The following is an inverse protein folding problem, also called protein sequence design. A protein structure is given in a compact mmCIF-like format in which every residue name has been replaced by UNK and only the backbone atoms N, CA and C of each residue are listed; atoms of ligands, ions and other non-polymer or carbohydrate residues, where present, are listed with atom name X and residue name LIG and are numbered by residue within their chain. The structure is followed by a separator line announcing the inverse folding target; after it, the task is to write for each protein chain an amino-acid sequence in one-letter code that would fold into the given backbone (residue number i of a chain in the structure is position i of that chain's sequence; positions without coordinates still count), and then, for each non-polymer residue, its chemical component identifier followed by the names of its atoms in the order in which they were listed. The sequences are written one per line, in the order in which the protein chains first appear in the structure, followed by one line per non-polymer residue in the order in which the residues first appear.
data_IF_772929774481
#
_entry.id   IF_772929774481
#
_cell.length_a   1.000
_cell.length_b   1.000
_cell.length_c   1.000
_cell.angle_alpha   90.00
_cell.angle_beta   90.00
_cell.angle_gamma   90.00
#
_symmetry.space_group_name_H-M   'P 1'
#
loop_
_entity.id
_entity.type
_entity.pdbx_description
1 polymer ?
#
# COMPACT_ATOMS: atom_id res chain seq x y z
N UNK A 1 12.87 -10.82 -2.74
CA UNK A 1 12.14 -10.27 -2.69
C UNK A 1 10.59 -10.41 -2.43
N UNK A 2 9.98 -11.29 -3.02
CA UNK A 2 8.71 -11.49 -2.35
C UNK A 2 8.33 -11.90 -0.99
N UNK A 3 9.13 -12.39 -0.67
CA UNK A 3 8.95 -12.75 1.10
C UNK A 3 9.50 -11.63 2.00
N UNK A 4 10.25 -10.86 1.42
CA UNK A 4 10.44 -9.27 2.26
C UNK A 4 9.02 -8.65 2.35
N UNK A 5 8.67 -8.61 0.94
CA UNK A 5 7.52 -7.32 1.24
C UNK A 5 6.46 -8.15 1.98
N UNK A 6 5.85 -9.58 1.74
CA UNK A 6 5.07 -10.42 2.81
C UNK A 6 5.26 -9.79 4.39
N UNK A 7 6.25 -9.91 4.85
CA UNK A 7 6.67 -9.64 6.34
C UNK A 7 6.71 -8.33 6.46
N UNK A 8 6.98 -7.69 5.52
CA UNK A 8 7.42 -6.10 6.29
C UNK A 8 6.38 -5.56 6.05
N UNK A 9 5.02 -5.76 5.10
CA UNK A 9 3.29 -5.67 5.30
C UNK A 9 2.86 -5.58 6.09
N UNK A 10 2.90 -7.12 6.39
CA UNK A 10 1.63 -8.20 6.74
C UNK A 10 1.84 -7.14 8.45
N UNK A 11 0.37 -7.02 8.78
CA UNK A 11 0.37 -6.39 10.03
C UNK A 11 0.23 -4.67 10.34
N UNK A 12 0.23 -4.40 8.85
CA UNK A 12 0.80 -2.79 8.24
C UNK A 12 -0.48 -2.08 8.52
N UNK A 13 -1.19 -0.96 9.00
CA UNK A 13 -2.44 -0.71 9.39
C UNK A 13 -2.93 0.14 8.11
N UNK A 14 -4.03 0.15 7.65
CA UNK A 14 -4.87 0.54 6.28
C UNK A 14 -5.41 1.94 6.34
N UNK A 15 -6.27 2.16 7.80
CA UNK A 15 -6.93 3.47 8.12
C UNK A 15 -6.96 4.58 7.51
N UNK A 16 -7.42 5.30 6.31
CA UNK A 16 -7.83 6.43 5.88
C UNK A 16 -8.31 7.15 6.16
N UNK A 17 -9.47 7.19 7.17
CA UNK A 17 -10.62 8.35 6.79
C UNK A 17 -10.99 8.34 8.51
N UNK A 18 -10.17 7.98 9.56
CA UNK A 18 -10.46 8.06 11.25
C UNK A 18 -11.07 7.11 11.58
N UNK A 19 -12.10 6.45 10.68
CA UNK A 19 -12.72 5.45 11.49
C UNK A 19 -11.35 3.88 11.29
N UNK A 20 -11.23 3.02 12.29
CA UNK A 20 -10.39 2.19 12.62
C UNK A 20 -10.49 0.98 11.49
N UNK A 21 -11.97 0.97 11.68
CA UNK A 21 -12.49 -0.73 11.30
C UNK A 21 -12.49 -0.63 9.41
N UNK A 22 -12.21 0.88 9.16
CA UNK A 22 -13.06 0.68 7.53
C UNK A 22 -11.49 1.27 6.90
N UNK A 23 -11.46 1.30 5.59
CA UNK A 23 -10.51 1.95 4.61
C UNK A 23 -11.08 2.34 3.71
N UNK A 24 -10.97 3.19 2.70
CA UNK A 24 -10.82 4.13 1.81
C UNK A 24 -10.44 4.18 0.77
N UNK A 25 -10.68 3.63 -0.40
CA UNK A 25 -10.16 2.95 -1.86
C UNK A 25 -9.40 4.83 -2.45
N UNK A 26 -8.87 4.73 -2.85
CA UNK A 26 -7.85 6.63 -2.84
C UNK A 26 -8.28 6.85 -4.34
N UNK A 27 -9.34 6.09 -5.15
CA UNK A 27 -8.96 6.43 -6.28
C UNK A 27 -11.43 6.67 -6.63
N UNK A 28 -11.77 6.62 -5.72
CA UNK A 28 -13.21 6.88 -5.74
C UNK A 28 -13.30 8.45 -5.22
N UNK A 29 -14.90 9.70 -6.26
CA UNK A 29 -15.44 10.71 -5.72
C UNK A 29 -16.21 10.02 -4.63
N UNK A 30 -16.96 8.58 -3.97
CA UNK A 30 -17.54 8.56 -3.63
C UNK A 30 -17.10 7.57 -2.51
N UNK A 31 -17.65 7.16 -0.85
CA UNK A 31 -16.90 6.75 -0.12
C UNK A 31 -17.18 5.16 -0.41
N UNK A 32 -16.00 4.64 -1.01
CA UNK A 32 -16.00 3.43 -1.20
C UNK A 32 -15.61 2.48 -0.38
N UNK A 33 -15.74 2.27 1.30
CA UNK A 33 -15.44 1.47 1.86
C UNK A 33 -15.08 0.05 2.29
N UNK A 34 -14.18 0.05 2.60
CA UNK A 34 -13.83 -1.17 2.77
C UNK A 34 -13.72 -1.88 4.10
N UNK A 35 -13.95 -2.82 4.41
CA UNK A 35 -13.93 -3.82 5.78
C UNK A 35 -12.96 -4.93 6.11
N UNK A 36 -13.24 -5.47 7.00
CA UNK A 36 -12.69 -6.67 7.37
C UNK A 36 -12.95 -7.39 6.40
N UNK A 37 -12.11 -8.87 6.28
CA UNK A 37 -12.91 -9.71 5.06
C UNK A 37 -12.10 -9.00 4.00
N UNK A 38 -12.50 -8.00 3.12
CA UNK A 38 -12.06 -7.52 1.51
C UNK A 38 -11.04 -7.46 1.46
N UNK A 39 -10.67 -7.77 0.19
CA UNK A 39 -9.45 -7.88 -0.39
C UNK A 39 -9.56 -6.28 -1.10
N UNK A 40 -8.26 -5.56 -1.38
CA UNK A 40 -7.76 -4.99 -1.71
C UNK A 40 -6.73 -5.45 -2.30
N UNK A 41 -6.19 -4.02 -3.52
CA UNK A 41 -4.99 -3.79 -4.84
C UNK A 41 -4.36 -2.77 -3.14
N UNK A 42 -2.80 -2.93 -2.67
CA UNK A 42 -1.81 -1.92 -2.67
C UNK A 42 -1.15 -1.77 -3.51
N UNK A 43 -0.69 -0.62 -3.64
CA UNK A 43 0.70 -0.07 -4.93
C UNK A 43 1.36 0.53 -3.17
N UNK A 44 2.76 0.10 -3.33
CA UNK A 44 3.79 -0.81 -2.45
C UNK A 44 5.34 0.16 -3.08
N UNK A 45 5.94 1.04 -2.53
CA UNK A 45 7.16 1.78 -3.28
C UNK A 45 8.18 1.45 -1.93
N UNK A 46 9.33 1.15 -2.63
CA UNK A 46 10.67 0.75 -1.49
C UNK A 46 11.48 1.49 -1.51
N UNK A 47 11.74 2.34 -0.09
CA UNK A 47 12.81 3.55 0.08
C UNK A 47 13.58 2.75 1.10
N UNK A 48 14.90 3.35 1.14
CA UNK A 48 15.66 2.91 2.03
C UNK A 48 15.54 1.51 2.33
N UNK A 49 15.63 0.47 1.76
CA UNK A 49 15.24 -0.89 2.42
C UNK A 49 13.81 -1.90 2.44
N UNK A 50 12.92 -0.46 2.88
CA UNK A 50 11.45 -0.65 3.63
C UNK A 50 10.55 -0.84 2.21
N UNK A 51 9.03 -1.51 2.69
CA UNK A 51 8.51 -1.38 1.78
C UNK A 51 7.27 -0.70 2.69
N UNK A 52 6.54 0.05 2.06
CA UNK A 52 5.40 1.60 2.23
C UNK A 52 4.80 1.23 1.40
N UNK A 53 3.01 1.39 2.14
CA UNK A 53 2.02 1.88 1.54
C UNK A 53 1.54 3.04 0.84
N UNK A 54 1.77 3.31 -0.44
CA UNK A 54 1.46 4.67 -1.45
C UNK A 54 -0.06 4.38 -1.75
N UNK A 55 -0.65 3.71 -2.36
CA UNK A 55 -1.60 3.71 -2.63
C UNK A 55 -2.98 2.42 -2.19
N UNK A 56 -4.11 2.32 -1.83
CA UNK A 56 -4.75 1.45 -1.87
C UNK A 56 -6.09 1.34 -3.09
N UNK A 57 -6.67 0.08 -3.33
CA UNK A 57 -7.07 0.29 -4.22
C UNK A 57 -8.69 -1.23 -4.07
N UNK A 58 -10.00 -0.66 -4.23
CA UNK A 58 -10.78 -1.34 -4.08
C UNK A 58 -10.56 -2.37 -5.01
N UNK A 59 -11.24 -3.88 -5.01
CA UNK A 59 -11.46 -4.61 -6.25
C UNK A 59 -11.90 -3.85 -7.61
N UNK A 60 -12.63 -3.13 -7.37
CA UNK A 60 -13.40 -2.38 -8.73
C UNK A 60 -12.16 -1.57 -9.75
N UNK A 61 -11.52 -0.99 -8.95
CA UNK A 61 -10.42 -0.17 -9.42
C UNK A 61 -8.91 -0.88 -9.01
N UNK A 62 -8.45 -2.19 -9.00
CA UNK A 62 -7.26 -2.97 -9.12
C UNK A 62 -7.16 -3.12 -10.17
N UNK A 63 -5.95 -2.91 -11.14
CA UNK A 63 -5.41 -2.98 -12.23
C UNK A 63 -4.42 -4.61 -12.31
N UNK A 64 -4.21 -4.75 -13.38
CA UNK A 64 -3.43 -6.09 -13.59
C UNK A 64 -2.04 -6.02 -13.59
N UNK A 65 -1.31 -5.13 -14.02
CA UNK A 65 0.00 -4.84 -14.17
C UNK A 65 -0.03 -3.04 -13.97
N UNK A 66 1.50 -2.73 -13.68
CA UNK A 66 1.60 -1.39 -13.92
C UNK A 66 1.79 -0.90 -15.39
N UNK A 67 1.34 0.18 -15.39
CA UNK A 67 0.98 0.49 -17.43
C UNK A 67 2.88 0.96 -17.24
N UNK A 68 2.48 0.64 -19.16
CA UNK A 68 4.28 0.51 -20.10
C UNK A 68 4.79 1.57 -19.69
N UNK A 69 4.21 2.97 -19.45
CA UNK A 69 4.74 4.42 -19.08
C UNK A 69 4.78 4.93 -17.61
N UNK A 70 4.65 3.83 -16.45
CA UNK A 70 4.73 4.35 -15.01
C UNK A 70 5.99 4.79 -14.60
N UNK A 71 5.60 5.76 -13.80
CA UNK A 71 6.82 6.02 -13.28
C UNK A 71 7.57 5.43 -11.74
N UNK A 72 8.40 4.89 -11.41
CA UNK A 72 9.12 4.00 -10.23
C UNK A 72 9.37 5.65 -9.02
N UNK A 73 8.56 5.58 -7.85
CA UNK A 73 8.80 5.91 -7.07
C UNK A 73 9.61 5.47 -6.00
N UNK A 74 11.37 6.05 -5.46
CA UNK A 74 12.47 5.17 -5.13
C UNK A 74 13.07 4.13 -5.80
N UNK A 75 13.37 2.53 -5.33
CA UNK A 75 14.05 1.76 -6.15
C UNK A 75 13.05 0.81 -6.94
N UNK A 76 12.03 0.56 -6.09
CA UNK A 76 10.81 -0.45 -6.51
C UNK A 76 9.82 0.14 -6.16
N UNK A 77 8.89 -0.09 -6.90
CA UNK A 77 7.32 -0.54 -6.85
C UNK A 77 6.69 -1.76 -7.10
N UNK A 78 5.42 -1.99 -6.41
CA UNK A 78 4.47 -3.66 -6.16
C UNK A 78 3.33 -2.98 -6.39
N UNK A 79 2.32 -3.96 -6.76
CA UNK A 79 1.11 -4.41 -6.85
C UNK A 79 0.85 -5.64 -5.94
N UNK A 80 0.03 -5.02 -4.84
CA UNK A 80 0.16 -6.22 -4.81
C UNK A 80 -1.67 -6.31 -3.80
N UNK A 81 -2.11 -7.61 -3.98
CA UNK A 81 -3.39 -7.68 -3.27
C UNK A 81 -3.51 -8.07 -2.02
N UNK A 82 -4.10 -7.94 -0.96
CA UNK A 82 -3.92 -8.09 0.58
C UNK A 82 -5.18 -8.43 1.02
N UNK A 83 -5.49 -9.28 2.33
CA UNK A 83 -6.89 -9.36 2.44
C UNK A 83 -7.06 -8.33 4.21
N UNK A 84 -7.68 -7.69 4.56
CA UNK A 84 -7.86 -6.74 5.79
C UNK A 84 -8.41 -7.85 6.65
N UNK A 85 -8.05 -7.63 7.54
CA UNK A 85 -7.96 -7.94 8.89
C UNK A 85 -8.32 -7.76 9.89
N UNK A 86 -9.21 -7.41 11.15
CA UNK A 86 -8.91 -7.06 11.89
C UNK A 86 -8.49 -6.83 13.44
N UNK A 87 -6.93 -7.39 13.38
CA UNK A 87 -6.04 -7.76 13.96
C UNK A 87 -5.92 -6.80 15.14
N UNK A 88 -6.05 -5.38 14.64
CA UNK A 88 -6.04 -4.45 15.60
C UNK A 88 -4.87 -3.54 15.95
N UNK A 89 -5.34 -2.21 15.73
CA UNK A 89 -3.77 -1.49 15.59
C UNK A 89 -3.63 -0.14 16.35
N UNK A 90 -2.76 0.64 17.46
CA UNK A 90 -2.25 1.27 17.60
C UNK A 90 -2.87 3.25 16.47
N UNK A 91 -4.03 3.67 16.42
CA UNK A 91 -4.32 4.48 16.04
C UNK A 91 -3.08 5.47 15.73
N UNK A 92 -2.91 6.54 14.45
CA UNK A 92 -1.75 7.23 14.07
C UNK A 92 -2.61 8.60 15.17
N UNK A 93 -1.62 9.73 15.49
CA UNK A 93 -1.88 10.60 16.58
C UNK A 93 -2.49 10.66 17.77
N UNK A 94 -3.28 9.75 17.79
CA UNK A 94 -4.07 9.19 19.18
C UNK A 94 -2.98 8.49 20.47
N UNK A 95 -2.62 7.64 19.90
CA UNK A 95 -1.62 6.26 20.10
C UNK A 95 -2.22 5.18 20.96
N UNK A 96 -3.85 5.13 20.54
CA UNK A 96 -4.58 4.23 21.52
C UNK A 96 -5.00 3.03 20.76
N UNK A 97 -4.83 2.10 21.13
CA UNK A 97 -5.02 0.47 20.70
C UNK A 97 -6.38 0.62 20.28
N UNK A 98 -6.64 -0.05 19.04
CA UNK A 98 -8.12 0.25 18.92
C UNK A 98 -8.00 -1.90 18.16
N UNK A 99 -8.69 -2.33 19.03
CA UNK A 99 -8.90 -4.05 18.75
C UNK A 99 -9.38 -4.61 17.47
N UNK A 100 -10.14 -3.93 16.93
CA UNK A 100 -10.97 -3.94 15.87
C UNK A 100 -10.17 -3.37 14.12
N UNK A 101 -9.04 -2.50 15.02
CA UNK A 101 -8.78 -2.18 13.48
C UNK A 101 -8.37 -2.86 12.67
N UNK A 102 -8.58 -2.13 11.28
CA UNK A 102 -7.77 -3.32 10.20
C UNK A 102 -6.42 -3.12 9.76
N UNK A 103 -5.68 -4.23 9.55
CA UNK A 103 -4.61 -3.99 9.31
C UNK A 103 -4.60 -4.90 7.82
N UNK A 104 -2.61 -5.43 7.25
CA UNK A 104 -2.88 -6.05 6.20
C UNK A 104 -2.45 -7.87 6.45
N UNK A 105 -3.05 -8.49 6.21
CA UNK A 105 -3.26 -9.48 6.09
C UNK A 105 -2.51 -10.76 5.43
N UNK A 106 -2.79 -11.43 4.80
CA UNK A 106 -2.15 -12.25 3.72
C UNK A 106 -2.08 -11.29 2.63
N UNK A 107 -1.35 -11.53 1.92
CA UNK A 107 -0.14 -10.53 0.93
C UNK A 107 0.20 -11.48 -0.22
N UNK A 108 -0.36 -11.02 -1.39
CA UNK A 108 0.09 -11.97 -2.73
C UNK A 108 0.63 -10.95 -3.66
N UNK A 109 1.66 -11.41 -4.43
CA UNK A 109 2.42 -9.95 -4.99
C UNK A 109 2.05 -10.67 -6.71
N UNK A 110 1.14 -9.50 -7.46
CA UNK A 110 0.73 -9.37 -8.77
C UNK A 110 2.26 -9.19 -9.58
N UNK A 111 2.70 -7.68 -9.58
CA UNK A 111 3.53 -7.03 -10.13
C UNK A 111 4.42 -6.60 -9.71
N UNK A 112 5.58 -5.93 -10.28
CA UNK A 112 6.92 -5.13 -9.24
C UNK A 112 7.37 -4.76 -10.40
N UNK A 113 7.83 -3.20 -10.24
CA UNK A 113 8.41 -2.42 -11.61
C UNK A 113 9.48 -1.68 -10.51
N UNK A 114 10.93 -1.68 -11.16
CA UNK A 114 11.94 -1.51 -10.40
C UNK A 114 12.68 -0.12 -11.76
N UNK A 115 13.67 0.36 -10.66
CA UNK A 115 14.05 1.61 -11.59
C UNK A 115 14.32 1.61 -12.90
N UNK A 116 15.14 0.07 -13.58
CA UNK A 116 15.42 -0.15 -14.20
C UNK A 116 14.66 -0.57 -15.59
N UNK A 117 13.29 -0.97 -15.27
CA UNK A 117 12.11 -1.36 -15.75
C UNK A 117 11.03 -0.32 -15.91
N UNK A 118 11.22 0.34 -15.63
CA UNK A 118 10.01 1.49 -15.67
C UNK A 118 10.78 3.02 -15.47
N UNK A 119 10.03 3.98 -15.63
CA UNK A 119 10.43 5.38 -15.73
C UNK A 119 10.77 6.42 -14.45
N UNK A 120 12.09 6.31 -14.49
CA UNK A 120 12.22 7.07 -13.17
C UNK A 120 11.61 8.40 -12.10
N UNK A 121 11.64 8.67 -11.11
CA UNK A 121 10.53 10.04 -11.08
C UNK A 121 11.75 10.70 -10.90
N UNK A 122 11.35 12.12 -12.05
CA UNK A 122 12.80 13.10 -11.80
C UNK A 122 12.26 14.34 -10.44
N UNK A 123 11.44 13.24 -9.66
CA UNK A 123 11.78 14.12 -8.20
C UNK A 123 12.70 12.94 -7.24
N UNK A 124 13.17 12.43 -7.26
CA UNK A 124 14.21 11.18 -7.36
C UNK A 124 15.59 12.54 -6.59
N UNK A 125 15.80 13.43 -7.35
CA UNK A 125 17.23 14.01 -7.74
C UNK A 125 17.48 15.43 -7.42
N UNK A 126 16.55 15.76 -6.18
CA UNK A 126 16.45 16.45 -5.21
C UNK A 126 17.41 16.63 -3.99
N UNK A 127 17.98 15.76 -3.78
CA UNK A 127 19.01 15.78 -2.68
C UNK A 127 20.41 15.26 -3.41
N UNK A 128 20.85 15.92 -4.34
CA UNK A 128 22.55 15.86 -4.83
C UNK A 128 22.64 17.25 -5.23
N UNK A 129 22.23 18.42 -4.59
CA UNK A 129 22.46 19.70 -4.42
C UNK A 129 22.72 20.10 -3.27
N UNK A 130 23.28 19.71 -2.09
CA UNK A 130 23.94 20.52 -1.31
C UNK A 130 25.39 20.22 -0.91
#
# INVERSE_FOLDING_TARGET
MRDSLCRDLTGTFVGCDGEPTRATCSFHDRPCGLAAGDVLQLEVERMDGEWTPLFHRCQGHAVEEFPDEHTVHGTAQALVTARLEPTGAHLPGTGRYHPEALTIGEVEVQDVSTVEHGRRSPLSDRDELQ
#
